data_IF_716040723615
#
_entry.id   IF_716040723615
#
_cell.length_a   1.000
_cell.length_b   1.000
_cell.length_c   1.000
_cell.angle_alpha   90.00
_cell.angle_beta   90.00
_cell.angle_gamma   90.00
#
_symmetry.space_group_name_H-M   'P 1'
#
loop_
_entity.id
_entity.type
_entity.pdbx_description
1 polymer ?
#
# COMPACT_ATOMS: atom_id res chain seq x y z
N UNK A 1 -2.02 -14.17 18.29
CA UNK A 1 -2.94 -13.47 19.32
C UNK A 1 -4.29 -13.81 19.84
N UNK A 2 -4.43 -13.61 21.25
CA UNK A 2 -5.86 -13.96 21.55
C UNK A 2 -6.60 -12.82 20.72
N UNK A 3 -8.25 -12.82 20.31
CA UNK A 3 -8.86 -11.78 19.55
C UNK A 3 -9.35 -10.66 20.79
N UNK A 4 -9.27 -10.83 21.87
CA UNK A 4 -9.91 -9.89 22.86
C UNK A 4 -8.35 -8.59 22.78
N UNK A 5 -7.01 -9.50 22.81
CA UNK A 5 -6.11 -8.82 22.90
C UNK A 5 -5.48 -8.13 21.62
N UNK A 6 -6.40 -8.27 20.36
CA UNK A 6 -6.00 -7.83 19.36
C UNK A 6 -7.21 -6.29 19.13
N UNK A 7 -8.17 -6.76 19.35
CA UNK A 7 -9.02 -5.37 19.75
C UNK A 7 -8.78 -4.38 20.67
N UNK A 8 -8.03 -4.75 21.97
CA UNK A 8 -7.47 -3.68 22.55
C UNK A 8 -5.99 -3.10 22.01
N UNK A 9 -5.57 -3.66 21.24
CA UNK A 9 -4.19 -3.30 20.16
C UNK A 9 -4.56 -2.15 19.35
N UNK A 10 -5.88 -2.29 18.36
CA UNK A 10 -6.33 -1.80 17.51
C UNK A 10 -7.02 -0.42 18.45
N UNK A 11 -7.76 -0.78 19.52
CA UNK A 11 -8.11 0.48 20.07
C UNK A 11 -7.22 1.65 20.54
N UNK A 12 -5.97 1.10 21.13
CA UNK A 12 -4.65 1.75 21.54
C UNK A 12 -3.49 1.97 20.47
N UNK A 13 -3.81 1.59 19.22
CA UNK A 13 -3.10 1.61 18.10
C UNK A 13 -3.96 3.03 17.25
N UNK A 14 -5.02 2.90 17.41
CA UNK A 14 -6.17 3.94 16.76
C UNK A 14 -5.23 5.42 17.18
N UNK A 15 -5.86 5.22 18.61
CA UNK A 15 -5.40 7.07 19.67
C UNK A 15 -4.07 7.37 19.35
N UNK A 16 -2.81 6.20 19.82
CA UNK A 16 -1.98 6.68 19.51
C UNK A 16 -0.86 6.75 18.71
N UNK A 17 -1.07 6.34 17.67
CA UNK A 17 -0.84 5.90 16.05
C UNK A 17 -1.29 6.42 14.69
N UNK A 18 -2.90 5.93 14.59
CA UNK A 18 -3.57 6.75 13.66
C UNK A 18 -3.99 7.56 13.76
N UNK A 19 -4.36 8.72 14.59
CA UNK A 19 -5.18 9.98 14.80
C UNK A 19 -4.08 10.93 15.17
N UNK A 20 -2.87 10.56 15.60
CA UNK A 20 -1.57 11.64 15.60
C UNK A 20 -1.34 11.47 14.19
N UNK A 21 -0.83 10.40 13.25
CA UNK A 21 -0.35 10.71 12.25
C UNK A 21 -1.71 11.57 10.96
N UNK A 22 -2.90 11.57 11.54
CA UNK A 22 -3.79 11.41 10.61
C UNK A 22 -3.44 13.33 10.80
N UNK A 23 -3.93 13.52 12.21
CA UNK A 23 -3.62 14.81 12.31
C UNK A 23 -2.13 15.57 11.41
N UNK A 24 -1.08 15.07 11.90
CA UNK A 24 0.36 15.91 11.13
C UNK A 24 0.31 15.65 9.77
N UNK A 25 -0.70 14.83 8.79
CA UNK A 25 -0.86 14.57 7.43
C UNK A 25 -1.88 15.64 6.49
N UNK A 26 -2.95 15.69 7.62
CA UNK A 26 -4.33 16.14 7.42
C UNK A 26 -4.91 17.32 8.03
N UNK A 27 -4.61 17.54 9.38
CA UNK A 27 -4.85 18.16 10.08
C UNK A 27 -4.22 19.15 10.88
N UNK A 28 -3.31 19.99 9.26
CA UNK A 28 -2.36 21.16 9.53
C UNK A 28 -0.86 21.30 10.99
N UNK A 29 -0.88 19.28 10.76
CA UNK A 29 0.65 19.26 11.87
C UNK A 29 1.55 19.06 11.15
N UNK A 30 2.44 19.43 11.91
CA UNK A 30 3.74 19.18 11.01
C UNK A 30 4.35 18.55 9.30
N UNK A 31 3.80 17.06 9.13
CA UNK A 31 3.76 17.36 7.82
C UNK A 31 2.90 17.24 6.63
N UNK A 32 1.90 18.41 7.11
CA UNK A 32 1.37 19.19 6.22
C UNK A 32 1.70 20.62 6.04
N UNK A 33 2.25 21.49 7.31
CA UNK A 33 2.67 22.55 7.62
C UNK A 33 4.05 22.01 8.89
N UNK A 34 5.23 22.92 8.57
CA UNK A 34 5.67 23.24 7.07
C UNK A 34 6.50 22.14 5.98
N UNK A 35 6.29 21.15 6.52
CA UNK A 35 7.01 20.43 5.22
C UNK A 35 5.96 19.85 3.74
N UNK A 36 5.12 20.32 4.03
CA UNK A 36 4.19 20.30 2.76
C UNK A 36 4.06 19.21 1.82
N UNK A 37 3.99 17.69 2.80
CA UNK A 37 3.87 16.21 2.40
C UNK A 37 2.50 15.91 2.18
N UNK A 38 2.29 15.32 0.92
CA UNK A 38 0.64 15.52 0.61
C UNK A 38 0.59 13.81 0.22
N UNK A 39 -0.46 13.25 0.86
CA UNK A 39 -1.04 12.20 1.20
C UNK A 39 -2.83 12.35 0.79
N UNK A 40 -3.01 11.03 -0.54
CA UNK A 40 -4.41 11.51 -0.91
C UNK A 40 -5.17 10.71 -0.01
N UNK A 41 -4.62 9.38 -0.25
CA UNK A 41 -5.72 8.70 0.86
C UNK A 41 -5.46 7.20 1.81
N UNK A 42 -3.55 8.28 2.41
CA UNK A 42 -3.32 7.14 3.28
C UNK A 42 -2.04 6.20 2.80
N UNK A 43 -0.90 6.58 2.30
CA UNK A 43 0.07 6.11 2.01
C UNK A 43 0.84 6.08 2.96
N UNK A 44 1.30 7.17 3.83
CA UNK A 44 1.53 7.33 5.27
C UNK A 44 0.82 6.74 6.46
N UNK A 45 -0.07 7.38 6.27
CA UNK A 45 -1.04 7.67 7.56
C UNK A 45 -1.56 6.19 7.91
N UNK A 46 -1.89 5.22 6.57
CA UNK A 46 -2.42 4.06 6.97
C UNK A 46 -1.79 3.03 6.47
N UNK A 47 -1.23 3.24 5.23
CA UNK A 47 0.26 1.83 4.41
C UNK A 47 1.51 2.01 5.28
N UNK A 48 2.19 2.74 5.57
CA UNK A 48 3.20 2.28 6.42
C UNK A 48 3.43 2.10 7.82
N UNK A 49 2.43 2.61 8.67
CA UNK A 49 2.16 2.85 9.44
C UNK A 49 1.54 1.73 10.24
N UNK A 50 0.49 0.92 9.72
CA UNK A 50 -0.04 -0.35 9.63
C UNK A 50 1.07 -1.57 9.51
N UNK A 51 1.88 -1.09 8.40
CA UNK A 51 2.90 -2.72 7.73
C UNK A 51 3.78 -2.12 9.03
N UNK A 52 4.83 -1.06 9.43
CA UNK A 52 5.77 -0.93 10.48
C UNK A 52 5.12 -1.61 11.34
N UNK A 53 4.12 -1.13 11.96
CA UNK A 53 3.04 -1.55 13.33
C UNK A 53 3.17 -3.01 13.17
N UNK A 54 2.91 -3.93 12.37
CA UNK A 54 2.79 -5.28 11.68
C UNK A 54 3.94 -6.22 12.29
N UNK A 55 5.01 -5.01 11.17
CA UNK A 55 6.07 -6.05 11.69
C UNK A 55 6.97 -5.86 13.22
N UNK A 56 6.42 -5.01 14.18
CA UNK A 56 7.35 -4.52 15.68
C UNK A 56 6.29 -5.59 16.24
N UNK A 57 5.00 -5.88 15.69
CA UNK A 57 4.03 -6.84 16.45
C UNK A 57 4.63 -8.26 16.02
N UNK A 58 4.81 -8.74 14.93
CA UNK A 58 5.33 -10.14 14.53
C UNK A 58 6.64 -10.60 15.50
N UNK A 59 7.59 -9.21 15.51
CA UNK A 59 8.65 -9.40 16.14
C UNK A 59 8.38 -9.73 17.35
N UNK A 60 7.33 -9.00 18.64
CA UNK A 60 7.29 -9.25 20.22
C UNK A 60 6.57 -10.44 19.93
N UNK A 61 5.49 -10.87 19.27
CA UNK A 61 5.18 -11.70 18.94
C UNK A 61 6.03 -13.25 18.94
N UNK A 62 7.22 -12.99 17.72
CA UNK A 62 7.99 -14.23 17.97
C UNK A 62 6.84 -15.17 16.64
N UNK A 63 8.55 -16.19 16.35
CA UNK A 63 7.86 -16.81 14.92
C UNK A 63 6.86 -17.82 15.55
N UNK A 64 5.92 -18.62 14.71
CA UNK A 64 4.79 -19.33 14.89
C UNK A 64 5.98 -20.84 15.51
N UNK A 65 5.14 -21.61 15.71
CA UNK A 65 5.54 -23.22 15.83
C UNK A 65 6.01 -23.58 14.31
N UNK A 66 7.06 -23.72 13.88
CA UNK A 66 7.63 -24.94 12.85
C UNK A 66 7.61 -23.51 11.95
N UNK A 67 8.38 -22.49 12.19
CA UNK A 67 8.51 -21.52 11.06
C UNK A 67 9.91 -22.28 10.37
N UNK A 68 10.57 -22.01 9.48
CA UNK A 68 11.21 -22.47 8.53
C UNK A 68 11.35 -23.87 8.44
N UNK A 69 10.74 -24.70 9.34
CA UNK A 69 10.75 -25.84 9.01
C UNK A 69 9.64 -26.44 9.10
N UNK A 70 8.58 -26.08 8.49
CA UNK A 70 6.82 -26.20 7.87
C UNK A 70 6.73 -25.81 6.42
N UNK A 71 6.40 -26.35 5.85
CA UNK A 71 5.30 -25.62 4.56
C UNK A 71 4.28 -24.95 5.32
N UNK A 72 3.70 -24.09 5.18
CA UNK A 72 2.55 -23.44 5.47
C UNK A 72 1.56 -23.21 4.57
N UNK A 73 0.59 -24.09 4.15
CA UNK A 73 -0.39 -24.33 2.80
C UNK A 73 -1.57 -22.97 3.19
N UNK A 74 -1.96 -22.13 2.27
CA UNK A 74 -3.34 -21.67 2.46
C UNK A 74 -4.51 -22.74 2.80
N UNK A 75 -5.27 -22.16 3.63
CA UNK A 75 -6.36 -23.14 4.28
C UNK A 75 -7.80 -23.04 3.08
N UNK A 76 -7.84 -21.73 2.78
CA UNK A 76 -8.91 -21.75 1.39
C UNK A 76 -9.06 -20.66 0.27
N UNK A 77 -8.73 -21.44 -0.87
CA UNK A 77 -8.32 -19.71 -1.74
C UNK A 77 -9.39 -19.78 -2.01
N UNK A 78 -10.05 -20.12 -2.67
CA UNK A 78 -11.45 -19.96 -3.10
C UNK A 78 -12.32 -18.57 -1.71
N UNK A 79 -12.16 -18.60 -0.81
CA UNK A 79 -12.21 -18.00 0.36
C UNK A 79 -11.49 -16.58 0.20
N UNK A 80 -10.21 -16.83 0.16
CA UNK A 80 -9.05 -15.71 -0.37
C UNK A 80 -9.54 -15.19 -1.21
N UNK A 81 -10.00 -15.42 -2.39
CA UNK A 81 -10.32 -14.73 -3.76
C UNK A 81 -11.70 -13.93 -3.48
N UNK A 82 -12.40 -13.93 -2.50
CA UNK A 82 -14.05 -13.67 -2.52
C UNK A 82 -13.67 -12.39 -1.56
N UNK A 83 -12.44 -12.70 -0.13
CA UNK A 83 -12.09 -11.50 0.49
C UNK A 83 -11.56 -10.46 -0.06
N UNK A 84 -10.69 -10.72 -0.78
CA UNK A 84 -9.67 -9.58 -1.95
C UNK A 84 -10.98 -8.84 -3.10
N UNK A 85 -11.77 -10.09 -3.52
CA UNK A 85 -12.54 -9.37 -4.25
C UNK A 85 -13.48 -8.24 -3.39
N UNK A 86 -13.83 -8.21 -2.29
CA UNK A 86 -14.59 -7.18 -1.61
C UNK A 86 -14.06 -6.40 -0.50
N UNK A 87 -12.81 -6.62 -0.82
CA UNK A 87 -11.46 -5.64 -0.31
C UNK A 87 -10.98 -4.91 -1.43
N UNK A 88 -11.00 -5.08 -2.88
CA UNK A 88 -10.85 -4.61 -4.15
C UNK A 88 -11.87 -3.37 -4.38
N UNK A 89 -13.09 -3.86 -4.02
CA UNK A 89 -14.31 -3.20 -4.07
C UNK A 89 -14.59 -1.98 -3.13
N UNK A 90 -13.89 -2.38 -1.79
CA UNK A 90 -13.84 -1.30 -1.04
C UNK A 90 -12.56 -0.59 -1.03
N UNK A 91 -11.81 -1.09 -1.69
CA UNK A 91 -10.37 -0.12 -1.86
C UNK A 91 -10.86 1.10 -2.95
N UNK A 92 -11.86 0.98 -3.94
CA UNK A 92 -12.37 1.70 -4.78
C UNK A 92 -13.12 2.74 -4.01
N UNK A 93 -13.76 2.42 -3.04
CA UNK A 93 -14.21 3.80 -2.41
C UNK A 93 -13.66 3.92 -1.19
N UNK A 94 -12.48 3.68 -0.79
CA UNK A 94 -11.68 4.28 -0.29
C UNK A 94 -10.75 5.37 -0.97
N UNK A 95 -10.53 4.92 -2.14
CA UNK A 95 -9.37 5.82 -2.80
C UNK A 95 -10.45 6.96 -3.24
N UNK A 96 -11.65 6.90 -3.93
CA UNK A 96 -12.41 7.66 -4.45
C UNK A 96 -13.36 8.67 -3.49
N UNK A 97 -13.21 7.92 -1.58
CA UNK A 97 -14.00 8.77 -1.15
C UNK A 97 -12.89 9.63 -0.35
N UNK A 98 -11.94 9.82 -0.86
CA UNK A 98 -10.48 11.10 -0.18
C UNK A 98 -11.24 12.54 -1.31
N UNK A 99 -11.47 12.35 -2.06
CA UNK A 99 -12.05 13.23 -3.13
C UNK A 99 -13.09 14.32 -2.65
N UNK A 100 -14.27 13.33 -1.43
CA UNK A 100 -15.18 14.47 -0.68
C UNK A 100 -16.23 14.32 -1.12
N UNK A 101 -16.16 13.87 -2.32
CA UNK A 101 -17.73 14.01 -3.18
C UNK A 101 -17.79 13.28 -4.68
N UNK A 102 -18.80 13.16 -5.28
CA UNK A 102 -18.92 12.56 -6.87
C UNK A 102 -18.16 13.63 -7.89
N UNK A 103 -17.02 13.91 -7.91
CA UNK A 103 -16.16 14.95 -9.04
C UNK A 103 -15.40 14.10 -9.76
N UNK A 104 -14.57 15.21 -10.47
CA UNK A 104 -13.78 14.71 -11.63
C UNK A 104 -12.50 13.91 -10.75
N UNK A 105 -11.78 14.66 -9.36
CA UNK A 105 -10.75 13.87 -8.60
C UNK A 105 -11.33 12.61 -8.33
N UNK A 106 -12.23 12.30 -8.10
CA UNK A 106 -13.18 10.47 -7.34
C UNK A 106 -12.86 9.91 -8.66
N UNK A 107 -13.31 10.33 -10.31
CA UNK A 107 -13.09 9.29 -10.99
C UNK A 107 -11.75 9.28 -11.57
N UNK A 108 -10.93 10.10 -11.64
CA UNK A 108 -9.30 10.34 -11.66
C UNK A 108 -8.77 8.81 -10.87
N UNK A 109 -9.19 9.28 -8.92
CA UNK A 109 -8.78 8.23 -8.42
C UNK A 109 -9.05 7.02 -8.49
N UNK A 110 -10.64 6.61 -9.26
CA UNK A 110 -10.73 5.44 -9.40
C UNK A 110 -10.43 4.81 -10.57
N UNK A 111 -10.13 5.59 -11.84
CA UNK A 111 -9.28 4.89 -12.68
C UNK A 111 -7.72 4.97 -12.47
N UNK A 112 -7.13 5.40 -11.63
CA UNK A 112 -5.80 5.36 -11.42
C UNK A 112 -5.36 4.54 -9.91
N UNK A 113 -6.77 4.06 -9.29
CA UNK A 113 -6.50 2.56 -8.82
C UNK A 113 -6.64 1.26 -9.38
N UNK A 114 -7.86 1.62 -10.34
CA UNK A 114 -7.76 -0.05 -11.22
C UNK A 114 -6.19 -0.18 -12.15
N UNK A 115 -6.09 0.93 -12.90
CA UNK A 115 -4.77 0.72 -13.38
C UNK A 115 -3.60 0.45 -12.43
N UNK A 116 -3.29 1.14 -11.59
CA UNK A 116 -2.22 0.90 -11.17
C UNK A 116 -2.57 -0.75 -10.56
N UNK A 117 -3.40 -1.29 -9.78
CA UNK A 117 -3.81 -2.61 -9.22
C UNK A 117 -3.30 -3.32 -10.46
N UNK A 118 -4.24 -3.44 -11.56
CA UNK A 118 -4.18 -4.12 -13.25
C UNK A 118 -2.67 -4.32 -13.33
N UNK A 119 -1.88 -3.56 -13.14
CA UNK A 119 -0.26 -2.98 -14.05
C UNK A 119 0.07 -4.18 -12.36
N UNK A 120 0.33 -3.69 -11.58
CA UNK A 120 1.12 -4.31 -10.53
C UNK A 120 0.65 -5.85 -10.44
N UNK A 121 -0.71 -6.05 -10.45
CA UNK A 121 -1.26 -8.10 -10.48
C UNK A 121 -0.34 -8.40 -11.67
N UNK A 122 -0.43 -8.03 -13.26
CA UNK A 122 0.29 -7.91 -14.33
C UNK A 122 1.80 -8.65 -14.15
N UNK A 123 2.68 -7.81 -13.50
CA UNK A 123 3.81 -7.79 -13.51
C UNK A 123 4.26 -8.73 -12.28
N UNK A 124 3.75 -8.91 -11.02
CA UNK A 124 3.93 -9.60 -10.63
C UNK A 124 3.88 -11.27 -10.79
N UNK A 125 2.10 -11.43 -11.49
CA UNK A 125 2.35 -12.62 -12.16
C UNK A 125 3.56 -13.03 -12.94
N UNK A 126 4.15 -12.30 -13.96
CA UNK A 126 5.05 -12.31 -14.69
C UNK A 126 6.36 -12.81 -13.81
N UNK A 127 6.50 -11.80 -13.13
CA UNK A 127 8.32 -12.24 -12.18
C UNK A 127 7.73 -13.46 -11.34
N UNK A 128 6.65 -13.86 -10.75
CA UNK A 128 6.22 -15.40 -10.63
C UNK A 128 6.87 -16.38 -11.73
N UNK A 129 6.19 -16.34 -12.79
CA UNK A 129 6.55 -17.14 -14.04
C UNK A 129 8.00 -17.21 -14.37
N UNK A 130 8.74 -16.22 -14.32
CA UNK A 130 10.15 -15.77 -14.83
C UNK A 130 10.69 -16.62 -13.77
N UNK A 131 10.71 -16.44 -12.20
CA UNK A 131 11.33 -17.01 -11.33
C UNK A 131 11.08 -18.23 -10.86
N UNK A 132 10.01 -18.48 -10.43
CA UNK A 132 9.57 -19.77 -9.82
C UNK A 132 8.42 -20.61 -10.98
N UNK A 133 9.16 -20.07 -12.50
CA UNK A 133 8.40 -20.90 -13.85
C UNK A 133 6.98 -21.10 -13.97
N UNK A 134 6.08 -20.64 -13.03
CA UNK A 134 4.80 -20.49 -12.88
C UNK A 134 3.96 -19.73 -12.19
N UNK A 135 2.90 -18.93 -12.44
CA UNK A 135 2.41 -17.42 -12.11
C UNK A 135 0.99 -18.83 -10.56
N UNK A 136 0.67 -17.94 -9.36
CA UNK A 136 -0.04 -18.24 -8.66
C UNK A 136 -1.36 -17.49 -8.37
N UNK A 137 -2.34 -18.28 -7.93
CA UNK A 137 -4.09 -17.22 -7.76
C UNK A 137 -3.42 -16.27 -6.56
N UNK A 138 -2.97 -16.82 -5.54
CA UNK A 138 -2.46 -15.89 -4.63
C UNK A 138 -1.31 -14.96 -4.65
N UNK A 139 -0.68 -15.04 -5.74
CA UNK A 139 0.54 -14.25 -6.24
C UNK A 139 -0.35 -12.98 -6.80
N UNK A 140 -1.16 -13.32 -8.00
CA UNK A 140 -2.13 -12.58 -8.78
C UNK A 140 -3.01 -11.26 -7.55
N UNK A 141 -3.33 -12.30 -6.80
CA UNK A 141 -4.35 -11.29 -6.05
C UNK A 141 -3.22 -10.73 -4.99
N UNK A 142 -2.01 -11.07 -4.47
CA UNK A 142 -1.52 -10.03 -3.67
C UNK A 142 -0.39 -8.97 -4.46
N UNK A 143 -0.28 -9.34 -5.93
CA UNK A 143 0.06 -7.83 -6.93
C UNK A 143 -0.77 -6.73 -7.25
N UNK A 144 -2.32 -7.54 -6.90
CA UNK A 144 -2.90 -6.22 -7.34
C UNK A 144 -3.26 -5.80 -5.72
N UNK A 145 -3.29 -6.44 -4.47
CA UNK A 145 -3.22 -5.71 -3.39
C UNK A 145 -1.50 -4.33 -3.81
N UNK A 146 -0.72 -5.12 -3.59
CA UNK A 146 0.38 -3.96 -4.12
C UNK A 146 0.52 -2.97 -4.42
N UNK A 147 -0.36 -2.83 -5.62
CA UNK A 147 -0.51 -1.98 -6.94
C UNK A 147 -1.69 -1.02 -6.11
N UNK A 148 -2.61 -1.16 -5.16
CA UNK A 148 -3.80 -0.70 -4.45
C UNK A 148 -2.95 -0.14 -3.29
N UNK A 149 -1.97 -0.71 -2.66
CA UNK A 149 -1.31 0.39 -2.03
C UNK A 149 -0.41 1.10 -2.44
N UNK A 150 0.39 1.09 -3.61
CA UNK A 150 1.26 2.16 -4.12
C UNK A 150 0.68 3.13 -4.62
N UNK A 151 -0.26 3.28 -5.21
CA UNK A 151 -1.10 4.05 -5.71
C UNK A 151 -2.12 5.02 -4.43
N UNK A 152 -2.16 4.72 -3.38
CA UNK A 152 -3.23 4.99 -2.44
C UNK A 152 -2.51 6.64 -1.97
N UNK A 153 -1.37 7.18 -2.13
CA UNK A 153 -0.83 8.07 -1.61
C UNK A 153 -0.92 9.15 -3.13
N UNK A 154 -1.13 8.99 -3.99
CA UNK A 154 -1.20 9.16 -5.31
C UNK A 154 -2.14 9.00 -6.66
N UNK A 155 -3.23 8.92 -5.42
CA UNK A 155 -4.88 8.08 -6.40
C UNK A 155 -5.14 9.43 -7.48
N UNK A 156 -5.55 10.37 -6.32
CA UNK A 156 -6.24 11.69 -6.82
C UNK A 156 -4.64 12.74 -6.88
N UNK A 157 -3.71 12.76 -7.30
CA UNK A 157 -2.82 13.55 -7.58
C UNK A 157 -1.89 13.45 -8.55
N UNK A 158 -2.14 12.07 -9.17
CA UNK A 158 -0.89 11.95 -10.40
C UNK A 158 -1.81 11.84 -11.73
N UNK A 159 -1.05 11.67 -13.09
CA UNK A 159 -1.35 11.30 -14.24
C UNK A 159 -2.13 9.86 -14.34
N UNK A 160 -2.93 9.49 -15.05
CA UNK A 160 -3.42 7.79 -15.39
C UNK A 160 -1.90 7.03 -16.04
N UNK A 161 -1.73 7.58 -16.91
CA UNK A 161 -0.11 7.25 -17.39
C UNK A 161 1.10 6.13 -16.31
N UNK A 162 1.00 7.45 -15.31
CA UNK A 162 2.01 7.33 -13.99
C UNK A 162 1.42 6.43 -13.08
N UNK A 163 -0.09 5.93 -13.16
CA UNK A 163 -0.54 4.98 -12.14
C UNK A 163 -0.30 3.65 -12.95
N UNK A 164 -0.18 3.54 -13.90
CA UNK A 164 0.71 2.04 -14.43
C UNK A 164 1.78 1.78 -14.08
N UNK A 165 2.78 3.04 -14.03
CA UNK A 165 4.00 2.77 -13.83
C UNK A 165 4.25 2.97 -12.21
N UNK A 166 3.33 3.21 -11.42
CA UNK A 166 3.31 2.99 -10.13
C UNK A 166 3.16 1.84 -9.63
N UNK A 167 2.59 0.95 -10.29
CA UNK A 167 1.81 -0.11 -9.83
C UNK A 167 2.95 -1.38 -10.31
N UNK A 168 3.27 -1.09 -11.75
CA UNK A 168 4.63 -2.13 -12.31
C UNK A 168 5.77 -1.84 -11.62
N UNK A 169 5.70 -0.80 -10.65
CA UNK A 169 7.52 -1.09 -10.09
C UNK A 169 7.05 -1.27 -8.65
N UNK A 170 5.99 -1.24 -7.95
CA UNK A 170 5.60 -1.68 -6.78
C UNK A 170 5.65 -2.78 -6.59
N UNK A 171 4.81 -4.13 -7.81
CA UNK A 171 4.99 -5.44 -8.16
C UNK A 171 6.68 -5.96 -7.64
N UNK A 172 7.98 -5.60 -8.27
CA UNK A 172 9.10 -6.03 -7.71
C UNK A 172 9.59 -5.84 -6.40
N UNK A 173 9.07 -3.99 -6.35
CA UNK A 173 9.97 -3.83 -5.11
C UNK A 173 8.73 -4.61 -3.80
N UNK A 174 7.89 -4.80 -3.93
CA UNK A 174 7.19 -5.62 -2.93
C UNK A 174 7.79 -7.24 -2.77
N UNK A 175 7.68 -7.63 -4.24
CA UNK A 175 8.07 -9.42 -4.56
C UNK A 175 9.18 -9.80 -3.79
N UNK A 176 10.36 -8.82 -4.01
CA UNK A 176 11.68 -9.02 -3.31
C UNK A 176 11.74 -8.52 -1.85
N UNK A 177 10.49 -7.55 -1.18
CA UNK A 177 10.75 -7.64 0.43
C UNK A 177 10.01 -8.99 0.78
N UNK A 178 9.27 -9.23 0.57
CA UNK A 178 8.25 -10.61 0.73
C UNK A 178 9.22 -11.98 0.66
N UNK A 179 9.90 -12.19 -0.39
CA UNK A 179 10.48 -13.14 -0.89
C UNK A 179 11.81 -13.33 -0.56
N UNK A 180 12.92 -12.46 -0.47
CA UNK A 180 14.38 -12.35 -0.34
C UNK A 180 14.07 -11.32 1.27
N UNK A 181 13.64 -10.36 1.44
CA UNK A 181 14.15 -9.63 3.07
C UNK A 181 13.97 -10.36 3.95
N UNK A 182 12.37 -10.74 3.63
CA UNK A 182 11.52 -11.47 4.47
C UNK A 182 12.02 -12.76 5.20
N UNK A 183 12.70 -13.73 4.11
CA UNK A 183 14.05 -14.79 4.39
C UNK A 183 15.16 -14.00 4.95
N UNK A 184 15.90 -13.39 4.48
CA UNK A 184 17.32 -13.04 5.24
C UNK A 184 17.15 -12.65 6.39
N UNK A 185 16.39 -11.23 7.02
CA UNK A 185 15.58 -10.99 8.30
C UNK A 185 15.39 -12.29 9.19
N UNK A 186 14.40 -12.82 8.02
CA UNK A 186 13.88 -14.00 9.44
C UNK A 186 13.02 -13.42 10.19
N UNK A 187 11.83 -12.46 10.03
CA UNK A 187 10.70 -12.21 10.85
C UNK A 187 9.33 -13.14 10.32
N UNK A 188 8.50 -13.42 11.02
CA UNK A 188 7.05 -14.24 11.22
C UNK A 188 6.47 -13.06 10.72
N UNK A 189 6.17 -12.16 9.58
CA UNK A 189 5.14 -11.72 9.14
C UNK A 189 4.09 -12.92 8.12
N UNK A 190 3.11 -13.25 8.63
CA UNK A 190 1.97 -14.61 8.29
C UNK A 190 1.53 -13.99 7.24
N UNK A 191 1.23 -12.97 6.85
CA UNK A 191 -0.09 -11.81 5.82
C UNK A 191 1.28 -10.87 5.13
N UNK A 192 2.15 -11.35 5.28
CA UNK A 192 3.41 -10.24 4.46
C UNK A 192 2.75 -8.48 4.11
N UNK A 193 2.55 -8.57 5.84
CA UNK A 193 1.71 -7.32 6.05
C UNK A 193 3.33 -5.99 5.42
N UNK A 194 3.95 -6.11 6.15
CA UNK A 194 5.18 -4.77 5.97
C UNK A 194 5.83 -4.52 4.37
N UNK A 195 5.90 -6.13 4.37
CA UNK A 195 6.29 -6.23 2.48
C UNK A 195 5.07 -5.53 1.66
N UNK A 196 3.76 -6.02 1.93
CA UNK A 196 2.42 -5.17 0.98
C UNK A 196 2.61 -3.68 1.67
N UNK A 197 2.26 -3.49 2.93
CA UNK A 197 1.84 -2.30 3.27
C UNK A 197 2.85 -0.95 3.63
N UNK A 198 3.68 -1.57 4.06
CA UNK A 198 5.11 -1.17 4.80
C UNK A 198 6.59 -0.57 3.58
N UNK A 199 6.42 -1.35 2.74
CA UNK A 199 7.46 -1.28 1.71
C UNK A 199 7.10 -0.44 0.39
N UNK A 200 5.74 -1.07 0.15
CA UNK A 200 4.06 -0.98 -0.77
C UNK A 200 4.00 0.92 -0.58
N UNK A 201 3.24 1.43 0.75
CA UNK A 201 3.41 2.62 0.92
C UNK A 201 4.69 3.84 1.02
N UNK A 202 5.73 3.03 1.01
CA UNK A 202 7.06 4.13 1.28
C UNK A 202 7.01 4.08 -0.28
N UNK A 203 7.02 3.34 -0.84
CA UNK A 203 7.21 3.10 -3.35
C UNK A 203 5.98 4.58 -2.95
N UNK A 204 4.65 4.33 -2.84
CA UNK A 204 4.06 5.04 -3.05
C UNK A 204 4.09 6.35 -2.88
N UNK A 205 4.43 6.85 -1.52
CA UNK A 205 4.75 7.91 -1.11
C UNK A 205 5.78 8.39 -2.20
N UNK A 206 7.03 8.22 -2.16
CA UNK A 206 8.33 8.37 -3.17
C UNK A 206 7.51 8.55 -4.71
N UNK A 207 6.54 7.53 -5.19
CA UNK A 207 6.08 7.78 -6.75
C UNK A 207 5.11 8.88 -6.79
N UNK A 208 4.79 9.37 -5.37
CA UNK A 208 3.67 10.44 -5.59
C UNK A 208 4.22 12.00 -5.92
N UNK A 209 5.78 11.76 -4.84
CA UNK A 209 6.26 13.14 -4.89
C UNK A 209 7.30 12.86 -6.53
N UNK A 210 6.80 12.17 -6.91
CA UNK A 210 7.92 12.08 -8.52
C UNK A 210 6.66 12.68 -9.58
N UNK A 211 5.49 11.94 -9.30
CA UNK A 211 4.68 12.26 -10.69
C UNK A 211 3.24 13.11 -9.92
N UNK A 212 3.22 13.86 -8.94
CA UNK A 212 1.91 14.58 -8.61
C UNK A 212 1.92 15.66 -9.70
N UNK A 213 0.62 15.94 -9.87
CA UNK A 213 0.66 17.21 -11.28
C UNK A 213 -0.53 18.41 -10.73
N UNK A 214 -0.48 19.29 -10.09
CA UNK A 214 -1.69 20.33 -10.45
C UNK A 214 -2.73 20.27 -11.43
N UNK A 215 -2.20 20.16 -12.86
CA UNK A 215 -3.13 19.93 -13.94
C UNK A 215 -3.84 19.05 -13.51
N UNK A 216 -4.06 17.77 -13.08
CA UNK A 216 -5.08 16.54 -12.41
C UNK A 216 -5.89 17.19 -11.61
N UNK A 217 -5.20 17.58 -10.38
CA UNK A 217 -5.73 18.29 -9.66
C UNK A 217 -4.97 19.44 -8.50
N UNK A 218 -5.67 20.66 -8.54
CA UNK A 218 -5.54 22.06 -8.04
C UNK A 218 -5.33 21.94 -6.53
N UNK A 219 -5.41 20.97 -5.74
CA UNK A 219 -4.92 20.93 -4.57
C UNK A 219 -3.60 20.34 -4.47
N UNK A 220 -2.76 20.02 -5.80
CA UNK A 220 -1.34 19.92 -5.83
C UNK A 220 -0.42 21.31 -5.66
N UNK A 221 -0.22 21.45 -4.42
CA UNK A 221 0.90 22.59 -4.15
C UNK A 221 2.27 22.56 -5.13
N UNK A 222 2.90 21.56 -5.64
CA UNK A 222 4.08 21.58 -6.17
C UNK A 222 3.73 20.39 -7.18
N UNK A 223 4.13 20.62 -8.25
CA UNK A 223 4.72 19.14 -9.56
C UNK A 223 5.44 18.76 -9.20
N UNK A 224 5.64 16.71 -9.18
CA UNK A 224 6.59 16.08 -8.51
C UNK A 224 7.84 16.28 -9.79
N UNK A 225 8.58 15.45 -9.24
CA UNK A 225 10.12 15.84 -9.86
C UNK A 225 10.17 15.52 -11.50
N UNK A 226 9.32 14.50 -12.09
CA UNK A 226 9.07 14.55 -13.15
C UNK A 226 8.72 15.25 -14.05
N UNK A 227 8.13 16.22 -13.50
CA UNK A 227 7.11 17.53 -14.22
C UNK A 227 8.49 18.60 -14.11
N UNK A 228 9.53 18.46 -13.07
CA UNK A 228 10.47 20.23 -13.22
C UNK A 228 10.78 19.99 -11.15
N UNK A 229 9.87 19.11 -10.57
CA UNK A 229 9.60 20.59 -9.36
C UNK A 229 10.15 19.27 -8.73
N UNK A 230 11.53 19.57 -7.71
CA UNK A 230 11.41 18.83 -6.54
C UNK A 230 11.40 18.97 -5.23
N UNK A 231 10.30 19.84 -4.61
CA UNK A 231 10.11 20.35 -3.36
C UNK A 231 9.11 19.14 -2.63
N UNK A 232 8.33 18.13 -3.61
CA UNK A 232 7.94 17.20 -3.21
C UNK A 232 8.49 15.85 -2.73
N UNK A 233 9.87 15.86 -3.64
CA UNK A 233 10.63 14.47 -3.42
C UNK A 233 11.75 15.18 -2.15
#
# INVERSE_FOLDING_TARGET
>A
MKFSKMMLLCIIWTLVVYYPLAHMTWGGGFLDDPIGSIDFAGGNVIHISTGVSGLVACMILGRRKGFGAMSYHPHNIPLFLIGAAVLWVGWLGFNCGCAGGANEIAILALANTTISSAASMVVWMLMETIIQKKCTVMGAVTGGIVGLVGITPGAGYVPIWSAFLIGAIAAPICFFAISKAKQKFGYDDALDAFGCHGVGGIWGGIATGLFANSSVNAAVPHNGLVFGEWRLF
#
